data_IF_674220843155
#
_entry.id   IF_674220843155
#
_cell.length_a   1.000
_cell.length_b   1.000
_cell.length_c   1.000
_cell.angle_alpha   90.00
_cell.angle_beta   90.00
_cell.angle_gamma   90.00
#
_symmetry.space_group_name_H-M   'P 1'
#
loop_
_entity.id
_entity.type
_entity.pdbx_description
1 polymer ?
#
# COMPACT_ATOMS: atom_id res chain seq x y z
N UNK A 1 -2.25 20.07 19.73
CA UNK A 1 -1.13 19.01 20.03
C UNK A 1 -1.38 17.74 19.13
N UNK A 2 -0.55 17.18 18.52
CA UNK A 2 -0.22 16.53 17.43
C UNK A 2 -0.38 15.13 17.53
N UNK A 3 -1.35 14.52 16.52
CA UNK A 3 -1.82 13.24 16.60
C UNK A 3 -0.90 12.32 16.19
N UNK A 4 0.37 12.83 16.42
CA UNK A 4 1.61 11.73 16.25
C UNK A 4 2.06 11.05 18.00
N UNK A 5 1.51 11.61 18.65
CA UNK A 5 1.57 10.87 20.26
C UNK A 5 0.84 9.93 20.53
N UNK A 6 -0.90 9.64 20.04
CA UNK A 6 -1.33 9.12 20.53
C UNK A 6 -0.81 7.43 19.68
N UNK A 7 -0.33 7.54 18.45
CA UNK A 7 0.09 6.24 17.76
C UNK A 7 1.61 5.50 18.39
N UNK A 8 1.95 6.49 18.87
CA UNK A 8 3.36 6.43 19.56
C UNK A 8 3.59 5.46 21.22
N UNK A 9 2.36 5.77 21.86
CA UNK A 9 1.77 6.00 22.81
C UNK A 9 0.91 4.32 22.82
N UNK A 10 0.47 4.39 21.87
CA UNK A 10 -0.35 2.73 21.95
C UNK A 10 0.90 1.62 21.61
N UNK A 11 2.03 1.79 20.10
CA UNK A 11 2.99 1.44 20.30
C UNK A 11 3.62 1.07 21.47
N UNK A 12 4.02 2.24 22.55
CA UNK A 12 5.29 1.98 23.71
C UNK A 12 4.39 1.22 24.62
N UNK A 13 2.66 1.41 24.95
CA UNK A 13 1.70 0.29 25.98
C UNK A 13 2.22 -1.18 25.38
N UNK A 14 2.22 -1.29 23.93
CA UNK A 14 2.50 -3.16 23.54
C UNK A 14 4.36 -2.93 23.88
N UNK A 15 5.14 -2.03 24.17
CA UNK A 15 6.33 -2.94 24.35
C UNK A 15 7.06 -2.66 25.73
N UNK A 16 5.86 -2.25 26.66
CA UNK A 16 6.55 -1.73 28.02
C UNK A 16 5.33 -2.55 28.87
N UNK A 17 4.58 -3.66 28.49
CA UNK A 17 4.26 -4.91 29.10
C UNK A 17 5.40 -6.12 29.12
N UNK A 18 6.33 -5.74 28.91
CA UNK A 18 7.48 -6.47 28.81
C UNK A 18 7.98 -6.94 29.97
N UNK A 19 6.93 -8.16 30.47
CA UNK A 19 7.41 -9.28 31.38
C UNK A 19 7.74 -10.45 29.99
N UNK A 20 8.95 -10.68 30.10
CA UNK A 20 9.61 -11.49 29.04
C UNK A 20 9.17 -13.22 29.47
N UNK A 21 8.03 -13.07 28.75
CA UNK A 21 7.67 -14.17 28.04
C UNK A 21 8.29 -14.64 27.49
N UNK A 22 9.05 -15.87 27.29
CA UNK A 22 9.85 -16.97 27.02
C UNK A 22 8.83 -17.26 25.79
N UNK A 23 9.05 -17.02 24.42
CA UNK A 23 8.33 -17.01 22.83
C UNK A 23 8.41 -19.00 23.07
N UNK A 24 7.69 -19.68 23.90
CA UNK A 24 7.34 -20.77 23.38
C UNK A 24 6.57 -20.70 22.28
N UNK A 25 6.90 -20.77 21.17
CA UNK A 25 6.08 -20.83 19.51
C UNK A 25 6.20 -22.73 19.28
N UNK A 26 5.02 -23.29 19.45
CA UNK A 26 4.98 -24.91 19.19
C UNK A 26 5.46 -24.97 18.05
N UNK A 27 6.47 -25.95 17.55
CA UNK A 27 7.09 -26.70 16.41
C UNK A 27 6.20 -27.56 16.20
N UNK A 28 5.49 -26.69 14.68
CA UNK A 28 4.40 -27.71 14.09
C UNK A 28 5.35 -29.21 13.85
N UNK A 29 4.50 -30.13 14.26
CA UNK A 29 4.88 -31.45 14.00
C UNK A 29 4.27 -31.72 12.96
N UNK A 30 5.07 -32.34 12.40
CA UNK A 30 4.36 -32.73 10.40
C UNK A 30 3.69 -34.09 11.15
N UNK A 31 2.31 -34.35 10.32
CA UNK A 31 1.49 -35.34 10.87
C UNK A 31 2.20 -35.99 9.54
N UNK A 32 2.87 -37.27 9.67
CA UNK A 32 2.99 -38.45 8.62
C UNK A 32 1.45 -38.91 8.15
N UNK A 33 1.22 -38.49 6.79
CA UNK A 33 0.41 -39.80 6.11
C UNK A 33 1.16 -40.52 5.39
N UNK A 34 0.47 -41.65 4.83
CA UNK A 34 1.10 -42.72 4.52
C UNK A 34 1.10 -42.61 3.21
N UNK A 35 2.56 -43.62 2.43
CA UNK A 35 2.69 -43.68 1.01
C UNK A 35 1.58 -44.58 0.41
N UNK A 36 1.49 -43.66 -0.57
CA UNK A 36 0.61 -44.83 -1.86
C UNK A 36 0.96 -44.58 -3.05
N UNK A 37 1.22 -45.06 -3.88
CA UNK A 37 1.65 -45.64 -5.08
C UNK A 37 2.18 -44.65 -6.41
N UNK A 38 3.14 -45.78 -6.60
CA UNK A 38 3.92 -45.11 -8.32
C UNK A 38 2.27 -45.37 -9.37
N UNK A 39 2.38 -44.56 -10.48
CA UNK A 39 1.98 -44.75 -11.76
C UNK A 39 2.92 -43.80 -12.47
N UNK A 40 3.58 -44.24 -13.62
CA UNK A 40 3.95 -44.33 -14.60
C UNK A 40 3.28 -43.26 -15.69
N UNK A 41 3.23 -42.39 -16.30
CA UNK A 41 2.49 -42.37 -17.55
C UNK A 41 3.22 -40.75 -18.72
N UNK A 42 3.92 -40.95 -19.44
CA UNK A 42 4.07 -40.40 -21.19
C UNK A 42 4.04 -38.87 -20.78
N UNK A 43 5.57 -38.22 -21.35
CA UNK A 43 5.73 -37.30 -21.91
C UNK A 43 5.03 -36.76 -23.14
N UNK A 44 4.91 -35.59 -23.80
CA UNK A 44 3.91 -35.95 -24.80
C UNK A 44 4.56 -34.26 -24.84
N UNK A 45 5.59 -33.78 -25.72
CA UNK A 45 6.74 -33.03 -26.61
C UNK A 45 5.46 -32.41 -27.71
N UNK A 46 5.36 -30.79 -27.45
CA UNK A 46 5.04 -30.25 -29.06
C UNK A 46 5.73 -29.28 -28.87
N UNK A 47 5.94 -29.07 -29.69
CA UNK A 47 7.28 -27.87 -30.51
C UNK A 47 6.25 -26.90 -31.32
N UNK A 48 6.70 -25.44 -30.84
CA UNK A 48 5.82 -24.41 -31.38
C UNK A 48 7.18 -23.60 -32.07
N UNK A 49 7.38 -23.64 -33.26
CA UNK A 49 8.00 -22.95 -34.16
C UNK A 49 7.59 -21.31 -34.14
N UNK A 50 8.88 -20.84 -34.11
CA UNK A 50 8.88 -19.29 -33.93
C UNK A 50 9.17 -19.08 -35.54
N UNK A 51 8.17 -18.09 -36.33
CA UNK A 51 8.19 -17.45 -37.61
C UNK A 51 9.36 -16.07 -37.61
N UNK A 52 10.33 -16.21 -38.08
CA UNK A 52 10.76 -15.36 -38.80
C UNK A 52 10.71 -14.80 -39.86
N UNK A 53 9.71 -13.56 -40.27
CA UNK A 53 9.44 -12.95 -41.85
C UNK A 53 10.54 -11.87 -41.85
N UNK A 54 11.51 -12.57 -42.89
CA UNK A 54 12.72 -11.37 -43.24
C UNK A 54 12.20 -10.63 -44.46
N UNK A 55 11.93 -9.93 -44.63
CA UNK A 55 11.02 -9.09 -45.93
C UNK A 55 12.30 -8.26 -46.47
N UNK A 56 12.96 -8.95 -47.76
CA UNK A 56 13.96 -8.34 -48.26
C UNK A 56 13.76 -7.24 -49.43
N UNK A 57 14.31 -5.93 -49.48
CA UNK A 57 13.85 -5.34 -50.31
C UNK A 57 14.54 -5.16 -51.76
N UNK A 58 14.72 -5.81 -52.61
CA UNK A 58 15.52 -5.69 -54.07
C UNK A 58 15.93 -4.22 -54.50
N UNK A 59 17.32 -3.78 -54.83
CA UNK A 59 17.56 -3.24 -55.20
C UNK A 59 17.64 -3.31 -57.02
N UNK A 60 16.75 -2.60 -57.75
CA UNK A 60 17.43 -2.55 -59.02
C UNK A 60 18.05 -1.11 -59.61
N UNK A 61 19.27 -1.55 -59.80
CA UNK A 61 19.78 -0.88 -60.80
C UNK A 61 19.22 -0.58 -62.09
N UNK A 62 19.64 0.67 -62.70
CA UNK A 62 19.72 1.06 -64.27
C UNK A 62 20.89 1.57 -64.70
N UNK A 63 21.57 1.12 -65.32
CA UNK A 63 22.50 1.60 -66.05
C UNK A 63 22.36 2.37 -67.70
N UNK A 64 22.78 3.53 -67.74
CA UNK A 64 23.56 4.24 -69.00
C UNK A 64 22.79 3.76 -70.09
N UNK A 65 23.53 4.55 -71.44
CA UNK A 65 24.65 5.33 -71.69
C UNK A 65 24.64 6.68 -72.37
N UNK A 66 25.37 7.87 -72.73
CA UNK A 66 25.85 8.43 -73.83
C UNK A 66 26.06 10.17 -73.47
N UNK A 67 26.61 10.82 -73.87
CA UNK A 67 28.26 11.04 -74.81
C UNK A 67 28.22 11.82 -75.36
N UNK A 68 29.68 12.66 -74.97
CA UNK A 68 30.40 13.80 -75.54
C UNK A 68 29.03 15.64 -75.57
N UNK A 69 29.74 15.90 -74.83
CA UNK A 69 30.81 16.93 -75.71
C UNK A 69 31.60 17.65 -74.54
N UNK A 70 33.39 17.69 -75.09
CA UNK A 70 34.31 19.05 -74.78
C UNK A 70 33.51 20.10 -74.94
N UNK A 71 34.00 21.47 -74.27
CA UNK A 71 34.34 22.79 -74.44
C UNK A 71 35.60 23.12 -73.10
N UNK A 72 36.38 24.04 -73.67
CA UNK A 72 37.60 24.47 -73.24
C UNK A 72 37.27 25.94 -73.17
N UNK A 73 36.88 26.39 -71.66
CA UNK A 73 36.84 27.99 -71.59
C UNK A 73 38.04 27.96 -70.10
N UNK A 74 39.10 28.89 -70.16
CA UNK A 74 39.77 29.54 -69.54
C UNK A 74 39.55 29.72 -67.93
N UNK A 75 40.62 29.37 -67.28
CA UNK A 75 41.12 30.49 -65.82
C UNK A 75 41.06 31.59 -65.38
N UNK A 76 40.10 31.19 -64.59
CA UNK A 76 39.82 32.25 -64.04
C UNK A 76 40.65 32.09 -62.54
N UNK A 77 41.48 32.29 -61.83
CA UNK A 77 41.94 32.25 -60.25
C UNK A 77 40.95 32.85 -59.31
N UNK A 78 40.11 32.28 -59.05
CA UNK A 78 39.52 32.78 -58.07
C UNK A 78 40.60 32.48 -56.72
N UNK A 79 40.99 33.50 -55.73
CA UNK A 79 41.37 33.46 -54.68
C UNK A 79 40.13 33.08 -53.44
N UNK A 80 40.32 31.66 -53.18
CA UNK A 80 39.83 31.36 -52.26
C UNK A 80 40.44 31.97 -50.70
N UNK A 81 39.30 32.72 -50.24
CA UNK A 81 39.83 33.26 -49.25
C UNK A 81 38.98 32.15 -48.10
N UNK A 82 40.36 31.19 -47.80
CA UNK A 82 39.88 30.56 -46.43
C UNK A 82 39.65 31.11 -44.91
N UNK A 83 39.39 31.82 -45.17
CA UNK A 83 38.00 31.94 -43.78
C UNK A 83 37.75 30.27 -43.29
N UNK A 84 38.87 29.98 -42.85
CA UNK A 84 39.07 29.15 -41.75
C UNK A 84 38.23 29.84 -40.62
N UNK A 85 37.05 29.54 -40.39
CA UNK A 85 36.34 30.10 -39.41
C UNK A 85 36.62 28.85 -38.06
N UNK A 86 37.24 29.09 -37.28
CA UNK A 86 37.03 28.54 -36.41
C UNK A 86 36.31 28.68 -36.09
N UNK A 87 35.96 27.53 -35.44
CA UNK A 87 34.11 27.24 -34.64
C UNK A 87 34.70 27.15 -33.53
N UNK A 88 34.16 28.20 -33.11
CA UNK A 88 34.13 28.73 -31.83
C UNK A 88 33.86 27.73 -30.69
N UNK A 89 34.40 27.19 -30.02
CA UNK A 89 33.61 26.13 -28.61
C UNK A 89 32.87 26.31 -28.55
N UNK A 90 31.52 25.38 -28.51
CA UNK A 90 30.22 25.66 -28.19
C UNK A 90 30.39 25.71 -26.38
N UNK A 91 29.39 26.23 -25.79
CA UNK A 91 29.51 26.96 -24.45
C UNK A 91 29.11 25.80 -23.57
N UNK A 92 29.96 25.22 -22.31
CA UNK A 92 29.95 24.50 -21.42
C UNK A 92 28.36 23.82 -21.30
N UNK A 93 27.97 22.61 -21.25
CA UNK A 93 26.48 22.52 -21.15
C UNK A 93 26.64 22.40 -19.15
N UNK A 94 25.18 23.04 -18.68
CA UNK A 94 24.88 22.70 -17.46
C UNK A 94 23.83 22.38 -16.67
N UNK A 95 23.68 22.44 -15.98
CA UNK A 95 22.27 21.57 -15.25
C UNK A 95 21.84 22.98 -14.53
N UNK A 96 20.68 23.61 -15.30
CA UNK A 96 19.75 25.03 -14.40
C UNK A 96 19.11 24.54 -13.61
N UNK A 97 18.04 23.98 -13.71
CA UNK A 97 17.51 23.28 -12.19
C UNK A 97 17.02 21.72 -12.83
N UNK A 98 16.18 21.42 -11.79
CA UNK A 98 15.98 20.20 -11.15
C UNK A 98 15.00 20.26 -10.68
N UNK A 99 13.78 19.90 -11.06
CA UNK A 99 12.31 19.47 -10.48
C UNK A 99 11.60 18.44 -10.29
N UNK A 100 11.50 17.75 -9.26
CA UNK A 100 11.49 18.39 -7.87
C UNK A 100 12.88 18.92 -7.17
N UNK A 101 12.81 20.27 -7.20
CA UNK A 101 13.92 20.63 -6.19
C UNK A 101 14.97 19.51 -5.27
N UNK A 102 15.95 19.53 -5.25
CA UNK A 102 16.71 18.85 -4.16
C UNK A 102 16.69 18.93 -2.68
N UNK A 103 16.33 17.82 -2.23
CA UNK A 103 15.93 17.45 -0.71
C UNK A 103 14.30 17.85 -0.68
N UNK A 104 13.38 18.11 -1.64
CA UNK A 104 11.70 18.23 -1.63
C UNK A 104 11.35 17.16 -0.28
N UNK A 105 10.67 17.33 0.11
CA UNK A 105 9.43 16.45 0.63
C UNK A 105 8.24 16.53 0.87
N UNK A 106 7.43 14.97 0.44
CA UNK A 106 6.02 15.69 0.94
C UNK A 106 5.55 15.52 -0.88
N UNK A 107 6.61 15.69 -1.95
CA UNK A 107 6.86 15.37 -3.34
C UNK A 107 5.16 14.07 -3.65
N UNK A 108 4.08 14.37 -4.34
CA UNK A 108 3.58 13.66 -5.01
C UNK A 108 3.98 12.58 -6.06
N UNK A 109 4.23 11.29 -5.44
CA UNK A 109 4.71 10.54 -6.73
C UNK A 109 4.48 10.26 -8.05
N UNK A 110 3.72 10.68 -8.18
CA UNK A 110 2.85 10.52 -9.89
C UNK A 110 3.37 12.29 -10.43
N UNK A 111 4.13 13.32 -10.09
CA UNK A 111 4.48 14.04 -10.66
C UNK A 111 5.73 13.57 -11.67
N UNK A 112 6.32 14.78 -12.38
CA UNK A 112 6.66 14.89 -13.97
C UNK A 112 8.07 15.00 -13.19
N UNK A 113 8.80 14.75 -13.53
CA UNK A 113 10.98 14.70 -13.00
C UNK A 113 11.03 15.94 -14.37
N UNK A 114 11.47 16.81 -13.91
CA UNK A 114 12.23 18.07 -15.41
C UNK A 114 13.06 18.36 -14.73
N UNK A 115 14.25 18.21 -16.01
CA UNK A 115 15.79 18.58 -15.88
C UNK A 115 15.92 19.48 -16.77
N UNK A 116 16.16 20.90 -16.61
CA UNK A 116 16.62 21.93 -16.93
C UNK A 116 18.01 22.37 -17.30
N UNK A 117 18.71 22.39 -18.89
CA UNK A 117 19.76 22.53 -19.12
C UNK A 117 20.27 24.09 -19.87
N UNK A 118 21.46 24.73 -19.55
CA UNK A 118 21.90 25.47 -20.24
C UNK A 118 21.38 25.55 -21.93
N UNK A 119 21.05 24.55 -22.61
CA UNK A 119 21.08 24.76 -24.02
C UNK A 119 20.66 23.35 -24.26
N UNK A 120 19.79 23.88 -25.60
CA UNK A 120 18.54 22.73 -26.01
C UNK A 120 19.58 21.43 -25.98
N UNK A 121 19.45 20.44 -26.05
CA UNK A 121 19.61 19.18 -26.05
C UNK A 121 19.86 18.24 -27.43
N UNK A 122 20.87 16.98 -27.62
CA UNK A 122 20.93 16.56 -28.93
C UNK A 122 19.52 15.06 -28.95
N UNK A 123 19.55 14.93 -30.35
CA UNK A 123 18.40 13.98 -30.01
C UNK A 123 18.83 12.86 -29.72
N UNK A 124 20.23 12.21 -29.53
CA UNK A 124 20.80 11.42 -29.79
C UNK A 124 21.84 11.57 -27.87
N UNK A 125 21.01 12.23 -27.34
CA UNK A 125 21.52 12.68 -25.98
C UNK A 125 20.83 11.60 -24.91
N UNK A 126 21.87 10.69 -23.87
CA UNK A 126 21.55 10.05 -23.05
C UNK A 126 20.12 10.20 -22.05
N UNK A 127 19.37 10.28 -21.48
CA UNK A 127 18.52 10.55 -20.58
C UNK A 127 19.09 9.96 -19.14
N UNK A 128 18.45 11.35 -18.27
CA UNK A 128 18.83 10.49 -16.19
C UNK A 128 18.47 9.43 -16.38
N UNK A 129 18.77 9.10 -15.16
CA UNK A 129 18.23 7.66 -14.74
C UNK A 129 17.72 8.29 -13.45
N UNK A 130 16.79 7.02 -12.80
CA UNK A 130 16.12 7.22 -11.48
C UNK A 130 16.41 5.73 -10.43
N UNK A 131 16.67 6.44 -9.19
CA UNK A 131 16.57 5.00 -8.05
C UNK A 131 15.46 5.42 -7.18
N UNK A 132 14.89 4.48 -6.78
CA UNK A 132 14.08 3.47 -7.68
C UNK A 132 13.83 3.90 -9.10
N UNK A 133 14.13 2.81 -9.50
CA UNK A 133 13.63 2.86 -11.41
C UNK A 133 12.48 2.61 -10.92
N UNK A 134 11.38 3.34 -12.04
CA UNK A 134 9.76 2.85 -12.37
C UNK A 134 9.75 2.80 -13.84
N UNK A 135 8.19 2.44 -14.25
CA UNK A 135 8.08 2.43 -15.57
C UNK A 135 7.53 4.08 -16.03
N UNK A 136 8.14 4.57 -16.48
CA UNK A 136 7.29 5.94 -17.55
C UNK A 136 8.23 6.59 -19.13
N UNK A 137 8.32 7.71 -19.39
CA UNK A 137 8.37 8.28 -20.11
C UNK A 137 9.45 9.58 -20.18
N UNK A 138 10.94 9.44 -20.53
CA UNK A 138 11.54 10.52 -20.97
C UNK A 138 10.98 11.24 -22.26
N UNK A 139 11.07 12.28 -22.05
CA UNK A 139 10.98 12.67 -23.61
C UNK A 139 11.81 14.45 -23.39
N UNK A 140 12.17 14.94 -24.37
CA UNK A 140 12.99 16.52 -24.93
C UNK A 140 12.51 17.17 -25.27
N UNK A 141 12.18 18.24 -24.51
CA UNK A 141 11.56 19.71 -25.33
C UNK A 141 12.65 20.83 -24.71
N UNK A 142 13.19 20.96 -26.25
CA UNK A 142 14.17 22.04 -26.29
C UNK A 142 15.23 21.68 -25.39
N UNK A 143 15.54 22.66 -24.28
CA UNK A 143 16.72 22.61 -23.29
C UNK A 143 16.30 21.68 -22.64
N UNK A 144 15.05 21.15 -22.00
CA UNK A 144 14.22 19.98 -20.63
C UNK A 144 14.68 19.12 -21.13
N UNK A 145 14.94 17.99 -20.10
CA UNK A 145 14.40 16.37 -20.14
C UNK A 145 13.36 16.36 -19.41
N UNK A 146 11.91 15.74 -19.41
CA UNK A 146 10.82 15.34 -19.06
C UNK A 146 10.63 13.97 -18.41
N UNK A 147 11.05 13.18 -17.50
CA UNK A 147 9.98 12.50 -16.87
C UNK A 147 8.72 12.27 -16.82
N UNK A 148 7.73 11.22 -17.62
CA UNK A 148 6.29 11.42 -16.93
C UNK A 148 6.15 9.79 -16.69
N UNK A 149 5.85 9.31 -14.97
CA UNK A 149 5.62 8.28 -14.64
C UNK A 149 4.23 7.89 -15.12
N UNK A 150 4.19 6.34 -15.71
CA UNK A 150 3.06 5.63 -16.00
C UNK A 150 2.17 5.67 -14.50
N UNK A 151 2.68 4.88 -13.42
CA UNK A 151 1.85 5.17 -12.75
C UNK A 151 2.74 6.35 -11.79
N UNK A 152 3.46 5.79 -11.25
CA UNK A 152 3.80 6.85 -10.02
C UNK A 152 4.80 5.69 -8.69
N UNK A 153 5.62 6.58 -8.09
CA UNK A 153 6.16 6.25 -6.75
C UNK A 153 5.32 6.04 -5.78
N UNK A 154 5.33 4.82 -5.19
CA UNK A 154 4.60 4.60 -3.62
C UNK A 154 4.76 6.43 -2.45
N UNK A 155 4.26 5.83 -1.40
CA UNK A 155 4.65 6.92 -0.17
C UNK A 155 6.19 6.93 0.09
N UNK A 156 6.31 8.05 0.91
CA UNK A 156 7.35 7.29 1.50
C UNK A 156 8.88 7.47 0.67
N UNK A 157 8.79 7.16 -0.25
CA UNK A 157 9.85 6.62 -1.75
C UNK A 157 10.87 8.32 -1.78
N UNK A 158 12.78 7.75 -1.10
CA UNK A 158 13.56 8.28 -1.79
C UNK A 158 13.54 8.19 -3.06
N UNK A 159 13.77 9.07 -3.61
CA UNK A 159 14.16 8.99 -5.28
C UNK A 159 15.44 9.55 -5.50
N UNK A 160 16.29 9.26 -6.32
CA UNK A 160 17.88 9.59 -6.69
C UNK A 160 17.26 9.75 -8.59
N UNK A 161 17.91 10.93 -8.70
CA UNK A 161 17.89 12.02 -10.13
C UNK A 161 19.56 12.30 -10.81
N UNK A 162 19.91 10.77 -11.42
CA UNK A 162 21.14 10.59 -12.25
C UNK A 162 21.29 11.08 -13.23
N UNK A 163 21.66 12.46 -13.76
CA UNK A 163 22.13 13.10 -14.86
C UNK A 163 23.03 12.83 -15.42
N UNK A 164 23.85 11.91 -16.37
CA UNK A 164 24.96 11.53 -17.02
C UNK A 164 25.84 12.45 -17.28
N UNK A 165 27.02 12.27 -16.95
CA UNK A 165 27.83 13.80 -17.56
C UNK A 165 29.16 12.81 -17.77
N UNK A 166 30.34 13.34 -18.28
CA UNK A 166 31.63 13.07 -19.07
C UNK A 166 31.87 12.66 -20.51
N UNK A 167 32.38 12.02 -21.14
CA UNK A 167 32.32 11.27 -22.04
C UNK A 167 30.90 10.58 -22.77
N UNK A 168 29.92 9.72 -21.81
CA UNK A 168 29.35 9.44 -21.95
C UNK A 168 27.81 10.13 -21.65
N UNK A 169 28.03 11.71 -21.29
CA UNK A 169 26.92 11.97 -20.85
C UNK A 169 25.94 12.97 -21.86
N UNK A 170 25.04 14.06 -20.98
CA UNK A 170 24.31 14.44 -22.12
C UNK A 170 25.29 15.49 -23.13
N UNK A 171 24.24 15.62 -23.53
CA UNK A 171 25.04 16.35 -25.31
C UNK A 171 24.29 17.46 -25.51
N UNK A 172 24.48 18.88 -25.83
CA UNK A 172 23.54 19.34 -26.22
C UNK A 172 23.47 19.66 -28.27
N UNK A 173 22.69 19.89 -28.40
CA UNK A 173 22.25 20.39 -30.26
C UNK A 173 23.68 20.85 -30.52
N UNK A 174 23.88 21.72 -29.87
CA UNK A 174 25.50 22.53 -30.67
C UNK A 174 26.38 21.70 -30.83
N UNK A 175 26.80 20.99 -29.31
CA UNK A 175 27.89 20.09 -29.36
C UNK A 175 27.77 18.91 -30.25
N UNK A 176 26.75 18.80 -30.34
CA UNK A 176 26.67 17.36 -31.58
C UNK A 176 26.99 17.68 -32.98
N UNK A 177 26.81 18.76 -32.98
CA UNK A 177 26.84 19.30 -34.85
C UNK A 177 28.76 19.85 -34.89
N UNK A 178 28.94 20.36 -33.99
CA UNK A 178 30.41 20.88 -33.66
C UNK A 178 31.35 19.74 -33.61
N UNK A 179 31.08 18.72 -33.12
CA UNK A 179 32.16 17.26 -32.81
C UNK A 179 32.83 17.92 -31.25
N UNK A 180 32.95 18.91 -31.06
CA UNK A 180 33.59 19.85 -30.15
C UNK A 180 33.04 20.01 -28.72
N UNK A 181 32.92 20.05 -27.68
CA UNK A 181 32.07 20.85 -26.31
C UNK A 181 30.49 20.32 -26.64
N UNK A 182 30.37 21.31 -25.68
CA UNK A 182 28.57 20.87 -25.23
C UNK A 182 28.32 19.88 -24.42
N UNK A 183 29.25 19.05 -24.06
CA UNK A 183 28.80 17.97 -23.11
C UNK A 183 28.80 18.31 -22.02
N UNK A 184 27.93 17.35 -20.75
CA UNK A 184 27.74 18.17 -19.56
C UNK A 184 29.14 17.50 -18.96
N UNK A 185 30.03 17.88 -18.43
CA UNK A 185 31.55 18.08 -17.42
C UNK A 185 31.54 17.11 -16.47
N UNK A 186 30.55 17.19 -16.08
CA UNK A 186 30.27 15.62 -14.85
C UNK A 186 28.96 15.25 -14.48
N UNK A 187 28.87 13.81 -14.11
CA UNK A 187 27.46 13.14 -13.70
C UNK A 187 26.87 14.43 -12.92
N UNK A 188 25.43 14.58 -12.26
CA UNK A 188 24.82 15.53 -11.78
C UNK A 188 23.99 14.53 -10.65
N UNK A 189 23.90 14.29 -9.27
CA UNK A 189 23.12 13.36 -8.36
C UNK A 189 21.90 14.29 -7.67
N UNK A 190 20.95 14.11 -7.67
CA UNK A 190 20.02 14.91 -6.67
C UNK A 190 18.82 13.75 -5.86
N UNK A 191 18.45 14.02 -4.99
CA UNK A 191 17.44 13.63 -4.41
C UNK A 191 15.87 14.13 -3.91
N UNK A 192 14.73 13.34 -3.93
CA UNK A 192 13.74 14.07 -3.01
C UNK A 192 12.81 12.68 -2.56
N UNK A 193 12.25 13.24 -1.60
CA UNK A 193 11.22 12.16 -0.85
C UNK A 193 9.74 12.05 -1.17
N UNK A 194 9.20 11.15 -1.64
CA UNK A 194 7.39 11.42 -1.94
C UNK A 194 6.79 11.52 -0.37
N UNK A 195 5.62 12.04 -0.08
CA UNK A 195 4.77 12.12 0.89
C UNK A 195 4.08 10.90 1.22
N UNK A 196 3.77 11.48 2.41
CA UNK A 196 2.89 10.23 2.93
C UNK A 196 1.40 10.06 1.86
N UNK A 197 1.09 8.94 1.87
CA UNK A 197 -0.42 9.06 1.09
C UNK A 197 -1.81 9.14 2.08
N UNK A 198 -2.82 9.81 2.29
CA UNK A 198 -4.19 10.61 2.52
C UNK A 198 -4.40 9.38 4.03
N UNK A 199 -4.61 9.63 5.13
CA UNK A 199 -5.90 9.14 6.15
C UNK A 199 -7.27 9.22 5.03
N UNK A 200 -7.80 10.14 4.38
CA UNK A 200 -8.84 10.30 4.38
C UNK A 200 -9.07 9.60 3.03
N UNK A 201 -7.94 8.96 1.87
CA UNK A 201 -7.95 8.58 1.05
C UNK A 201 -8.04 6.87 1.12
N UNK A 202 -7.26 7.06 2.46
CA UNK A 202 -7.46 5.03 3.01
C UNK A 202 -8.80 4.75 3.51
N UNK A 203 -9.59 5.97 4.04
CA UNK A 203 -10.68 5.47 4.83
C UNK A 203 -11.46 5.40 3.85
N UNK A 204 -11.87 6.60 2.42
CA UNK A 204 -12.69 6.17 1.84
C UNK A 204 -12.69 5.03 0.91
N UNK A 205 -11.42 4.53 1.00
CA UNK A 205 -11.05 3.38 -0.05
C UNK A 205 -11.45 1.83 0.39
N UNK A 206 -11.09 2.23 2.06
CA UNK A 206 -11.98 1.07 2.92
C UNK A 206 -13.50 1.13 2.51
N UNK A 207 -14.18 1.87 3.04
CA UNK A 207 -15.84 2.19 2.60
C UNK A 207 -16.14 1.36 1.48
N UNK A 208 -15.47 1.85 0.39
CA UNK A 208 -16.16 1.46 -1.39
C UNK A 208 -16.16 0.31 -1.11
N UNK A 209 -14.95 -0.77 -0.32
CA UNK A 209 -14.65 -1.87 -0.48
C UNK A 209 -15.49 -2.91 0.72
N UNK A 210 -16.40 -1.92 1.56
CA UNK A 210 -16.73 -2.66 2.52
C UNK A 210 -16.35 -2.79 3.65
N UNK A 211 -15.26 -3.03 4.10
CA UNK A 211 -14.17 -2.98 5.67
C UNK A 211 -14.55 -1.62 6.27
N UNK A 212 -15.57 -0.46 5.89
CA UNK A 212 -15.50 0.53 6.90
C UNK A 212 -17.32 0.58 6.90
N UNK A 213 -18.18 0.48 7.75
CA UNK A 213 -18.97 0.63 7.94
C UNK A 213 -19.76 2.04 7.46
N UNK A 214 -19.49 2.14 6.30
CA UNK A 214 -19.87 4.07 5.53
C UNK A 214 -19.54 3.38 3.67
N UNK A 215 -20.89 4.66 3.98
CA UNK A 215 -20.91 5.07 2.22
C UNK A 215 -20.51 6.21 1.59
N UNK A 216 -19.14 6.01 1.18
CA UNK A 216 -18.13 7.49 0.47
C UNK A 216 -19.08 8.16 -0.50
N UNK A 217 -19.46 9.44 -0.52
CA UNK A 217 -20.04 9.95 -1.45
C UNK A 217 -18.84 11.28 -1.86
N UNK A 218 -18.62 11.32 -3.20
CA UNK A 218 -17.89 12.42 -3.81
C UNK A 218 -18.93 13.64 -3.63
N UNK A 219 -18.22 14.45 -3.02
CA UNK A 219 -18.80 16.33 -3.79
C UNK A 219 -17.96 16.84 -5.05
N UNK A 220 -17.04 16.20 -5.16
CA UNK A 220 -16.46 16.48 -6.90
C UNK A 220 -17.30 15.86 -8.10
N UNK A 221 -17.26 17.10 -9.15
CA UNK A 221 -17.14 16.41 -10.41
C UNK A 221 -16.63 15.57 -11.37
N UNK A 222 -15.25 15.59 -10.69
CA UNK A 222 -13.89 14.48 -10.86
C UNK A 222 -14.65 12.62 -10.03
N UNK A 223 -14.79 12.38 -11.55
CA UNK A 223 -14.64 10.45 -11.01
C UNK A 223 -13.09 10.20 -11.40
N UNK A 224 -12.38 9.53 -10.43
CA UNK A 224 -11.29 8.89 -10.49
C UNK A 224 -12.35 7.02 -10.78
N UNK A 225 -11.51 6.93 -12.39
CA UNK A 225 -11.99 5.83 -12.95
C UNK A 225 -10.78 4.36 -12.16
N UNK A 226 -11.33 3.82 -11.23
CA UNK A 226 -10.23 2.25 -10.78
C UNK A 226 -9.56 1.69 -11.68
N UNK A 227 -9.94 1.59 -12.78
CA UNK A 227 -8.55 1.15 -13.81
C UNK A 227 -7.71 2.44 -14.23
N UNK A 228 -7.78 3.82 -14.12
CA UNK A 228 -6.83 4.13 -14.02
C UNK A 228 -5.67 4.67 -12.74
N UNK A 229 -4.93 3.61 -13.10
CA UNK A 229 -3.26 3.17 -12.06
C UNK A 229 -2.98 4.68 -11.56
N UNK A 230 -2.63 5.67 -12.51
CA UNK A 230 -1.92 7.07 -12.31
C UNK A 230 -3.09 7.52 -11.39
N UNK A 231 -4.17 7.93 -11.61
CA UNK A 231 -4.81 8.96 -11.49
C UNK A 231 -5.45 8.11 -9.70
N UNK A 232 -5.44 6.68 -9.46
CA UNK A 232 -6.02 6.35 -8.23
C UNK A 232 -4.44 6.64 -7.47
N UNK A 233 -3.33 6.45 -7.62
CA UNK A 233 -1.93 6.39 -6.98
C UNK A 233 -1.68 8.23 -6.74
N UNK A 234 -2.35 9.17 -7.82
CA UNK A 234 -2.55 10.57 -7.61
C UNK A 234 -3.60 11.10 -6.16
N UNK A 235 -4.86 10.39 -6.40
CA UNK A 235 -5.34 10.76 -5.32
C UNK A 235 -5.31 9.82 -3.80
N UNK A 236 -4.35 9.00 -4.08
CA UNK A 236 -3.64 8.85 -2.33
C UNK A 236 -2.64 9.70 -1.60
N UNK A 237 -2.63 10.31 -2.72
CA UNK A 237 -1.61 11.79 -2.05
C UNK A 237 -2.51 12.84 -2.16
N UNK A 238 -3.74 13.33 -2.75
CA UNK A 238 -4.76 14.34 -2.71
C UNK A 238 -5.67 13.91 -2.72
N UNK A 239 -6.96 13.28 -2.28
CA UNK A 239 -7.73 12.98 -2.02
C UNK A 239 -8.97 14.12 -2.56
N UNK A 240 -9.79 13.28 -3.43
CA UNK A 240 -10.89 13.97 -4.09
C UNK A 240 -11.97 14.30 -2.72
N UNK A 241 -12.64 15.70 -2.39
CA UNK A 241 -13.36 16.00 -1.26
C UNK A 241 -14.73 15.11 -1.12
N UNK A 242 -15.11 15.04 -0.35
CA UNK A 242 -16.29 13.71 -0.05
C UNK A 242 -16.73 14.04 1.69
N UNK A 243 -17.79 13.16 1.59
CA UNK A 243 -18.51 13.05 2.79
C UNK A 243 -18.86 11.42 2.98
N UNK A 244 -18.56 10.75 4.90
CA UNK A 244 -18.94 9.83 5.09
C UNK A 244 -20.38 10.05 5.29
N UNK A 245 -21.32 8.83 4.75
CA UNK A 245 -22.64 8.72 5.89
C UNK A 245 -23.00 7.26 6.39
N UNK A 246 -23.16 6.95 7.65
CA UNK A 246 -23.16 5.51 8.53
C UNK A 246 -24.29 5.00 7.65
N UNK A 247 -23.82 3.56 7.15
CA UNK A 247 -24.41 2.28 6.81
C UNK A 247 -24.75 1.50 8.18
N UNK A 248 -26.43 2.22 7.85
CA UNK A 248 -27.24 1.60 9.34
C UNK A 248 -27.27 2.09 10.40
N UNK A 249 -27.38 1.58 11.71
CA UNK A 249 -27.30 2.11 13.16
C UNK A 249 -26.23 1.41 13.85
N UNK A 250 -25.59 2.37 14.65
CA UNK A 250 -24.52 1.45 16.17
C UNK A 250 -24.49 2.09 16.86
N UNK A 251 -24.53 1.90 18.22
CA UNK A 251 -24.28 2.22 19.21
C UNK A 251 -23.30 3.61 19.62
N UNK A 252 -23.74 4.53 20.33
CA UNK A 252 -22.47 5.37 20.64
C UNK A 252 -21.26 4.86 20.68
N UNK A 253 -20.87 4.07 21.35
CA UNK A 253 -19.71 3.77 21.51
C UNK A 253 -18.48 3.14 20.67
N UNK A 254 -19.48 3.02 19.41
CA UNK A 254 -18.72 2.89 18.38
C UNK A 254 -18.57 4.21 17.45
N UNK A 255 -19.62 5.09 17.34
CA UNK A 255 -19.85 6.02 16.27
C UNK A 255 -19.00 7.15 16.90
N UNK A 256 -18.77 7.58 18.38
CA UNK A 256 -18.38 8.44 19.13
C UNK A 256 -16.48 8.58 18.84
N UNK A 257 -16.09 7.20 18.27
CA UNK A 257 -14.77 6.96 17.81
C UNK A 257 -14.49 7.18 16.11
N UNK A 258 -15.18 7.67 15.81
CA UNK A 258 -15.26 7.67 14.27
C UNK A 258 -14.76 9.48 13.98
N UNK A 259 -13.65 9.29 13.44
CA UNK A 259 -13.38 11.30 12.64
C UNK A 259 -12.61 10.98 11.69
N UNK A 260 -13.45 11.32 10.42
CA UNK A 260 -12.92 11.29 8.92
C UNK A 260 -11.52 12.10 8.83
N UNK A 261 -10.80 11.42 8.02
CA UNK A 261 -9.70 11.88 8.00
C UNK A 261 -8.05 11.92 9.19
N UNK A 262 -8.79 10.95 10.27
CA UNK A 262 -8.12 10.97 11.18
C UNK A 262 -8.04 9.30 11.60
N UNK A 263 -6.53 8.89 11.84
CA UNK A 263 -6.20 7.98 12.64
C UNK A 263 -7.22 7.39 13.29
N UNK A 264 -7.87 5.97 13.49
CA UNK A 264 -8.85 6.33 14.74
C UNK A 264 -9.06 4.22 14.42
N UNK A 265 -9.74 3.81 15.68
CA UNK A 265 -9.67 2.24 16.12
C UNK A 265 -10.26 1.26 14.56
N UNK A 266 -11.32 2.42 14.38
CA UNK A 266 -12.27 1.36 13.57
C UNK A 266 -11.05 1.18 12.09
N UNK A 267 -10.62 2.19 11.66
CA UNK A 267 -9.40 2.10 10.64
C UNK A 267 -8.69 0.76 10.44
N UNK A 268 -8.17 1.02 11.64
CA UNK A 268 -7.70 -0.33 12.57
C UNK A 268 -8.00 -1.59 12.26
N UNK A 269 -9.29 -1.76 12.79
CA UNK A 269 -10.19 -2.86 12.17
C UNK A 269 -10.17 -3.12 10.95
N UNK A 270 -10.66 -2.17 10.04
CA UNK A 270 -10.83 -2.44 8.74
C UNK A 270 -9.45 -3.16 7.99
N UNK A 271 -8.62 -2.22 8.47
CA UNK A 271 -7.29 -2.75 8.09
C UNK A 271 -6.79 -4.01 8.12
N UNK A 272 -7.17 -4.84 9.40
CA UNK A 272 -6.35 -6.07 10.36
C UNK A 272 -8.05 -6.85 9.12
N UNK A 273 -8.95 -6.43 8.83
CA UNK A 273 -9.89 -7.61 8.23
C UNK A 273 -9.53 -7.44 6.93
N UNK A 274 -8.89 -6.30 6.05
CA UNK A 274 -8.37 -6.49 4.73
C UNK A 274 -7.05 -7.45 4.90
N UNK A 275 -6.05 -7.02 5.39
CA UNK A 275 -4.84 -8.20 5.80
C UNK A 275 -5.10 -9.68 5.93
N UNK A 276 -6.03 -9.85 6.33
CA UNK A 276 -6.94 -11.15 7.04
C UNK A 276 -7.29 -11.66 5.58
N UNK A 277 -7.79 -11.23 4.94
CA UNK A 277 -8.49 -11.74 3.82
C UNK A 277 -7.33 -11.63 2.40
N UNK A 278 -6.66 -10.82 2.45
CA UNK A 278 -5.28 -10.64 1.16
C UNK A 278 -4.05 -11.83 2.24
N UNK A 279 -4.43 -12.18 3.06
CA UNK A 279 -3.21 -13.29 3.82
C UNK A 279 -1.56 -12.36 4.01
N UNK A 280 -2.04 -11.24 4.52
CA UNK A 280 -0.88 -10.00 4.99
C UNK A 280 -0.32 -9.65 6.27
N UNK A 281 0.49 -9.80 6.72
CA UNK A 281 0.89 -9.66 8.10
C UNK A 281 -0.58 -8.70 9.11
N UNK A 282 -1.25 -8.92 9.71
CA UNK A 282 -2.55 -8.83 10.60
C UNK A 282 -2.02 -7.59 11.67
N UNK A 283 -1.09 -6.51 11.24
CA UNK A 283 -0.63 -5.56 12.17
C UNK A 283 -1.38 -4.48 11.94
N UNK A 284 -2.47 -4.11 11.63
CA UNK A 284 -3.60 -3.26 11.29
C UNK A 284 -2.33 -1.42 10.69
N UNK A 285 -1.26 -1.89 10.18
CA UNK A 285 -0.88 -0.72 9.75
C UNK A 285 -0.95 0.03 8.20
N UNK A 286 -1.60 0.86 7.78
CA UNK A 286 -1.18 1.07 5.99
C UNK A 286 0.01 1.31 5.66
N UNK A 287 0.70 0.18 5.67
CA UNK A 287 2.47 0.37 4.88
C UNK A 287 2.09 -0.26 3.03
N UNK A 288 2.69 -0.05 2.93
CA UNK A 288 2.90 -0.36 0.99
C UNK A 288 2.35 -1.38 0.97
N UNK A 289 2.37 -2.30 1.17
CA UNK A 289 1.37 -3.63 0.98
C UNK A 289 0.04 -3.45 1.20
N UNK A 290 -0.18 -3.11 2.51
CA UNK A 290 -1.52 -2.70 2.41
C UNK A 290 -2.18 -1.88 1.35
N UNK A 291 -1.64 -0.59 0.97
CA UNK A 291 -2.05 0.07 -0.21
C UNK A 291 -2.06 -0.45 -1.36
N UNK A 292 -1.04 -1.37 -1.85
CA UNK A 292 -0.68 -2.44 -3.34
C UNK A 292 -2.23 -3.12 -3.05
N UNK A 293 -2.54 -3.66 -2.33
CA UNK A 293 -3.23 -4.66 -2.31
C UNK A 293 -5.08 -3.56 -2.18
N UNK A 294 -5.59 -3.10 -1.86
CA UNK A 294 -6.14 -1.89 -1.58
C UNK A 294 -6.76 -1.62 -2.74
N UNK A 295 -5.49 -0.49 -3.38
CA UNK A 295 -5.71 -0.39 -4.54
C UNK A 295 -6.11 -1.10 -5.62
N UNK A 296 -5.42 -2.18 -5.64
CA UNK A 296 -5.55 -3.57 -6.39
C UNK A 296 -7.17 -4.30 -6.29
N UNK A 297 -7.68 -3.99 -5.15
CA UNK A 297 -8.76 -4.23 -5.07
C UNK A 297 -9.91 -3.50 -5.74
N UNK A 298 -9.79 -2.12 -5.76
CA UNK A 298 -10.46 -1.39 -5.81
C UNK A 298 -10.66 -1.06 -7.70
N UNK A 299 -9.04 -1.48 -8.27
CA UNK A 299 -8.79 -1.59 -9.64
C UNK A 299 -9.98 -3.29 -10.13
N UNK A 300 -9.94 -4.02 -9.39
CA UNK A 300 -10.95 -5.33 -9.53
C UNK A 300 -12.31 -5.30 -8.88
N UNK A 301 -12.58 -4.14 -8.27
CA UNK A 301 -13.97 -4.04 -7.84
C UNK A 301 -14.33 -4.74 -7.08
N UNK A 302 -13.56 -5.66 -6.11
CA UNK A 302 -13.41 -6.52 -4.94
C UNK A 302 -13.77 -6.20 -4.00
N UNK A 303 -14.97 -6.80 -3.09
CA UNK A 303 -15.31 -6.20 -1.90
C UNK A 303 -14.94 -6.91 -0.74
N UNK A 304 -15.22 -6.99 0.56
CA UNK A 304 -14.91 -7.12 2.30
C UNK A 304 -16.25 -8.53 1.66
N UNK A 305 -15.37 -9.55 1.92
CA UNK A 305 -16.87 -10.96 1.68
C UNK A 305 -17.14 -11.38 2.88
N UNK A 306 -17.12 -10.57 4.01
CA UNK A 306 -17.46 -10.68 5.42
C UNK A 306 -18.60 -9.65 6.09
N UNK A 307 -18.08 -8.33 5.68
CA UNK A 307 -19.20 -7.44 5.92
C UNK A 307 -18.79 -6.60 7.74
N UNK A 308 -19.61 -5.76 7.77
CA UNK A 308 -18.94 -5.08 8.83
C UNK A 308 -19.81 -5.61 10.55
N UNK A 309 -18.62 -6.26 11.07
CA UNK A 309 -18.91 -6.82 12.30
C UNK A 309 -18.95 -6.15 13.74
N UNK A 310 -19.12 -5.50 14.35
CA UNK A 310 -19.54 -4.53 16.25
C UNK A 310 -19.67 -5.67 16.75
N UNK A 311 -18.96 -5.69 17.83
CA UNK A 311 -19.38 -6.31 19.37
C UNK A 311 -19.33 -5.23 20.42
N UNK A 312 -20.19 -5.31 21.56
CA UNK A 312 -20.20 -4.56 22.81
C UNK A 312 -20.53 -5.14 23.66
N UNK A 313 -19.81 -5.65 24.69
CA UNK A 313 -20.14 -6.12 25.72
C UNK A 313 -20.01 -5.42 26.87
N UNK A 314 -21.00 -5.39 27.48
CA UNK A 314 -21.40 -3.79 28.09
C UNK A 314 -21.78 -4.59 29.57
N UNK A 315 -20.74 -4.00 30.53
CA UNK A 315 -20.57 -4.62 32.34
C UNK A 315 -21.87 -4.11 32.84
N UNK A 316 -22.71 -3.66 32.84
CA UNK A 316 -23.38 -3.54 33.41
C UNK A 316 -24.77 -4.44 33.55
N UNK A 317 -25.00 -4.25 35.27
CA UNK A 317 -25.61 -5.39 35.84
C UNK A 317 -27.56 -5.71 35.10
N UNK A 318 -27.66 -6.06 34.35
CA UNK A 318 -27.03 -8.02 33.50
C UNK A 318 -26.80 -7.60 32.49
N UNK A 319 -24.95 -7.84 32.89
CA UNK A 319 -24.09 -8.11 31.62
C UNK A 319 -24.15 -8.60 30.27
N UNK A 320 -24.00 -8.25 29.38
CA UNK A 320 -24.24 -8.70 27.76
C UNK A 320 -23.83 -8.68 26.81
N UNK A 321 -23.83 -9.27 25.99
CA UNK A 321 -23.11 -9.28 24.86
C UNK A 321 -24.08 -8.63 23.50
N UNK A 322 -23.82 -7.93 22.63
CA UNK A 322 -24.74 -7.63 21.85
C UNK A 322 -23.50 -7.37 20.43
N UNK A 323 -24.71 -7.81 19.32
CA UNK A 323 -23.84 -8.08 18.32
C UNK A 323 -24.40 -6.97 16.88
N UNK A 324 -23.47 -6.34 16.43
CA UNK A 324 -24.29 -5.44 15.16
C UNK A 324 -23.65 -6.25 13.30
N UNK A 325 -24.27 -6.26 13.08
CA UNK A 325 -23.56 -7.20 11.11
C UNK A 325 -24.56 -5.96 10.70
N UNK A 326 -23.47 -4.97 9.43
CA UNK A 326 -23.91 -4.31 8.19
C UNK A 326 -25.17 -3.17 8.99
N UNK A 327 -25.16 -2.52 9.83
CA UNK A 327 -25.49 -1.88 10.80
C UNK A 327 -26.98 -2.16 11.11
N UNK A 328 -27.03 -3.22 11.75
CA UNK A 328 -28.26 -3.69 11.97
C UNK A 328 -27.86 -4.93 14.00
N UNK A 329 -28.40 -4.35 14.94
CA UNK A 329 -28.18 -5.01 16.03
C UNK A 329 -28.98 -6.31 15.51
N UNK A 330 -27.93 -8.08 15.36
CA UNK A 330 -28.55 -9.14 15.12
C UNK A 330 -28.42 -10.16 15.62
N UNK A 331 -27.95 -10.20 16.99
CA UNK A 331 -27.61 -10.78 17.97
C UNK A 331 -27.84 -9.95 19.78
N UNK A 332 -28.24 -10.47 20.60
CA UNK A 332 -28.06 -10.63 21.98
C UNK A 332 -28.31 -11.76 23.04
N UNK A 333 -27.22 -11.42 23.96
CA UNK A 333 -27.15 -12.97 25.29
C UNK A 333 -26.69 -12.09 26.19
N UNK A 334 -26.96 -13.03 27.43
CA UNK A 334 -25.93 -12.39 28.55
C UNK A 334 -24.65 -12.94 28.72
N UNK A 335 -24.24 -12.36 29.35
CA UNK A 335 -22.38 -12.72 29.08
C UNK A 335 -21.60 -12.26 30.33
N UNK A 336 -20.28 -13.09 30.78
CA UNK A 336 -19.99 -12.86 32.18
C UNK A 336 -18.65 -11.49 31.61
N UNK A 337 -18.11 -10.88 32.33
CA UNK A 337 -17.08 -10.48 32.75
C UNK A 337 -16.06 -10.85 33.48
N UNK A 338 -15.08 -10.44 33.49
CA UNK A 338 -14.09 -9.98 34.86
C UNK A 338 -14.47 -9.63 35.84
N UNK A 339 -13.95 -10.44 37.06
CA UNK A 339 -14.08 -9.92 38.58
C UNK A 339 -13.12 -8.63 38.58
N UNK A 340 -13.43 -7.93 39.54
CA UNK A 340 -12.85 -6.84 40.03
C UNK A 340 -10.88 -7.40 40.28
N UNK A 341 -10.55 -8.45 40.64
CA UNK A 341 -9.19 -8.77 40.49
C UNK A 341 -8.76 -8.98 39.48
N UNK A 342 -9.63 -9.18 38.31
CA UNK A 342 -8.86 -9.69 37.20
C UNK A 342 -9.76 -9.13 36.20
N UNK A 343 -10.39 -7.63 35.83
CA UNK A 343 -11.35 -7.04 35.25
C UNK A 343 -11.24 -6.95 33.48
N UNK A 344 -12.47 -7.33 33.00
CA UNK A 344 -12.23 -7.32 31.44
C UNK A 344 -11.89 -6.04 30.97
N UNK A 345 -10.63 -5.45 30.21
CA UNK A 345 -10.08 -3.91 30.11
C UNK A 345 -11.07 -3.51 29.24
N UNK A 346 -12.08 -2.13 29.81
CA UNK A 346 -12.48 -1.22 28.95
C UNK A 346 -11.79 -0.48 27.60
N UNK A 347 -12.29 -0.51 26.49
CA UNK A 347 -11.89 0.10 25.68
C UNK A 347 -12.47 -0.58 24.14
N UNK A 348 -11.88 -0.45 22.53
CA UNK A 348 -12.27 -0.93 21.34
C UNK A 348 -11.21 -1.41 20.94
N UNK A 349 -11.19 -2.79 20.82
CA UNK A 349 -10.42 -3.56 20.55
C UNK A 349 -10.95 -4.08 19.15
N UNK A 350 -9.63 -4.37 17.77
CA UNK A 350 -10.13 -5.35 16.99
C UNK A 350 -9.90 -7.06 17.28
N UNK A 351 -10.66 -7.70 16.55
CA UNK A 351 -10.38 -9.05 16.46
C UNK A 351 -8.91 -9.51 16.20
N UNK A 352 -7.90 -10.27 16.75
CA UNK A 352 -6.52 -10.04 15.91
C UNK A 352 -6.42 -12.16 16.10
N UNK A 353 -7.05 -12.80 17.04
CA UNK A 353 -6.42 -14.44 16.92
C UNK A 353 -7.78 -14.92 16.58
N UNK A 354 -8.05 -15.92 16.52
CA UNK A 354 -9.22 -16.87 16.69
C UNK A 354 -8.81 -18.60 16.88
N UNK A 355 -9.43 -19.22 17.50
CA UNK A 355 -9.42 -20.73 17.85
C UNK A 355 -11.24 -21.39 18.27
N UNK A 356 -11.22 -22.71 17.25
CA UNK A 356 -12.46 -23.24 17.64
C UNK A 356 -12.53 -24.07 18.87
N UNK A 357 -11.32 -24.11 19.54
CA UNK A 357 -10.47 -24.88 21.18
C UNK A 357 -9.27 -24.74 21.00
N UNK A 358 -9.22 -24.02 22.40
CA UNK A 358 -7.83 -24.00 23.06
C UNK A 358 -8.30 -24.67 24.94
N UNK A 359 -7.03 -25.09 25.15
CA UNK A 359 -6.74 -25.18 26.68
C UNK A 359 -6.09 -23.93 26.88
N UNK A 360 -7.25 -22.68 27.53
CA UNK A 360 -6.70 -21.52 28.74
C UNK A 360 -5.96 -22.18 29.51
N UNK A 361 -4.65 -21.13 30.27
CA UNK A 361 -3.68 -21.45 30.86
C UNK A 361 -3.41 -20.24 31.54
N UNK A 362 -3.48 -19.92 32.75
CA UNK A 362 -3.07 -18.87 33.96
C UNK A 362 -3.01 -19.02 35.58
N UNK A 363 -3.11 -18.20 36.14
CA UNK A 363 -3.09 -18.08 37.07
C UNK A 363 -4.02 -17.41 37.93
N UNK A 364 -5.09 -17.83 38.87
CA UNK A 364 -5.99 -17.44 39.91
C UNK A 364 -5.42 -16.49 40.99
N UNK A 365 -6.28 -15.66 41.28
CA UNK A 365 -6.18 -13.72 41.85
C UNK A 365 -5.35 -15.12 43.33
N UNK A 366 -5.41 -15.88 43.64
CA UNK A 366 -5.10 -17.10 44.59
C UNK A 366 -3.74 -17.67 44.41
N UNK A 367 -3.28 -17.31 43.51
CA UNK A 367 -2.34 -18.05 43.24
C UNK A 367 -2.27 -19.56 42.48
N UNK A 368 -3.44 -20.27 42.41
CA UNK A 368 -3.54 -21.42 41.88
C UNK A 368 -3.37 -21.30 40.73
N UNK A 369 -3.03 -22.56 39.63
CA UNK A 369 -3.31 -22.63 38.57
C UNK A 369 -4.43 -22.81 37.93
N UNK A 370 -5.03 -22.50 36.68
CA UNK A 370 -5.73 -23.24 36.37
C UNK A 370 -5.36 -23.95 34.43
N UNK A 371 -6.04 -24.42 33.73
CA UNK A 371 -6.24 -25.28 33.05
C UNK A 371 -7.58 -25.42 31.92
N UNK A 372 -8.00 -24.55 31.65
CA UNK A 372 -9.30 -24.48 30.99
C UNK A 372 -9.91 -24.94 29.88
N UNK A 373 -10.32 -25.78 29.29
CA UNK A 373 -10.47 -26.15 27.80
C UNK A 373 -11.85 -25.22 27.61
N UNK A 374 -12.06 -23.85 26.64
CA UNK A 374 -12.76 -23.37 25.83
C UNK A 374 -13.18 -23.46 24.02
N UNK A 375 -14.13 -23.10 24.32
CA UNK A 375 -14.37 -23.19 22.76
C UNK A 375 -14.69 -21.67 22.01
N UNK A 376 -14.76 -21.87 20.45
CA UNK A 376 -15.18 -20.32 19.63
C UNK A 376 -15.15 -19.66 20.35
N UNK A 377 -13.05 -19.34 19.96
CA UNK A 377 -12.21 -18.08 20.91
C UNK A 377 -11.93 -17.01 20.33
N UNK A 378 -12.57 -16.38 20.32
CA UNK A 378 -11.96 -14.45 19.98
C UNK A 378 -11.12 -14.07 20.67
N UNK A 379 -9.95 -13.45 20.32
CA UNK A 379 -9.16 -12.84 21.02
C UNK A 379 -9.11 -11.51 20.60
N UNK A 380 -9.31 -10.40 21.76
CA UNK A 380 -9.14 -9.03 21.06
C UNK A 380 -8.52 -8.05 21.81
N UNK A 381 -8.09 -8.24 22.53
CA UNK A 381 -7.07 -7.60 23.73
C UNK A 381 -6.31 -8.35 25.44
N UNK A 382 -5.23 -8.42 24.39
CA UNK A 382 -4.22 -9.56 25.42
C UNK A 382 -4.36 -10.86 25.28
N UNK A 383 -4.96 -11.33 26.48
CA UNK A 383 -5.70 -12.72 26.51
C UNK A 383 -6.94 -12.31 26.77
N UNK A 384 -7.82 -11.28 26.89
CA UNK A 384 -8.96 -11.16 26.42
C UNK A 384 -9.52 -11.67 25.54
N UNK A 385 -10.65 -12.57 25.36
CA UNK A 385 -11.26 -13.51 24.39
C UNK A 385 -12.98 -13.25 24.55
N UNK A 386 -13.82 -13.39 23.35
CA UNK A 386 -15.14 -13.42 23.62
C UNK A 386 -14.90 -15.06 23.20
N UNK A 387 -15.57 -16.04 24.55
CA UNK A 387 -15.11 -17.55 24.19
C UNK A 387 -16.67 -18.19 25.07
N UNK A 388 -17.23 -19.39 24.69
CA UNK A 388 -17.15 -20.39 25.61
C UNK A 388 -16.75 -20.69 26.59
N UNK A 389 -17.66 -20.94 27.76
CA UNK A 389 -17.03 -21.43 28.86
C UNK A 389 -18.08 -21.72 29.97
N UNK A 390 -18.10 -22.72 30.41
CA UNK A 390 -19.47 -23.58 31.04
C UNK A 390 -19.79 -23.06 32.29
N UNK A 391 -21.00 -22.61 32.74
CA UNK A 391 -20.94 -21.67 33.47
C UNK A 391 -22.68 -22.46 33.78
N UNK A 392 -23.28 -22.11 35.08
CA UNK A 392 -24.51 -22.72 36.08
C UNK A 392 -25.19 -21.07 35.61
N UNK A 393 -24.55 -19.74 35.20
CA UNK A 393 -25.68 -18.74 34.81
C UNK A 393 -24.79 -17.63 34.30
N UNK A 394 -25.31 -16.84 33.64
CA UNK A 394 -24.33 -15.41 32.62
C UNK A 394 -25.12 -14.35 33.08
N UNK A 395 -24.42 -13.13 32.57
CA UNK A 395 -24.77 -11.99 33.05
C UNK A 395 -24.27 -11.22 34.34
N UNK A 396 -23.09 -11.72 34.80
CA UNK A 396 -22.51 -11.03 35.91
C UNK A 396 -21.24 -11.14 35.75
N UNK A 397 -20.64 -10.58 36.61
CA UNK A 397 -18.84 -10.45 36.59
C UNK A 397 -18.47 -11.45 37.29
N UNK A 398 -17.59 -12.95 36.01
CA UNK A 398 -16.86 -14.03 37.00
C UNK A 398 -15.62 -14.52 36.12
N UNK A 399 -15.20 -13.91 35.07
CA UNK A 399 -14.36 -14.77 34.30
C UNK A 399 -12.80 -13.94 34.88
N UNK A 400 -11.60 -14.00 34.34
CA UNK A 400 -10.65 -13.59 34.51
C UNK A 400 -10.25 -12.64 33.25
N UNK A 401 -10.97 -11.58 32.89
CA UNK A 401 -11.06 -10.92 31.96
C UNK A 401 -11.46 -10.77 30.53
N UNK A 402 -11.91 -12.34 30.83
CA UNK A 402 -12.64 -13.04 29.06
C UNK A 402 -13.74 -12.78 29.18
N UNK A 403 -14.91 -12.49 28.22
CA UNK A 403 -16.11 -12.12 27.99
C UNK A 403 -16.34 -13.66 27.57
N UNK A 404 -17.28 -14.21 28.21
CA UNK A 404 -17.40 -15.87 28.72
C UNK A 404 -19.21 -15.41 28.10
N UNK A 405 -19.78 -16.73 27.13
CA UNK A 405 -20.90 -16.56 26.74
C UNK A 405 -21.73 -18.28 26.65
N UNK A 406 -22.69 -18.30 26.91
CA UNK A 406 -23.16 -19.95 26.45
C UNK A 406 -22.72 -20.52 25.18
N UNK A 407 -22.85 -21.37 25.45
CA UNK A 407 -22.66 -22.76 24.38
C UNK A 407 -23.12 -22.26 22.79
N UNK A 408 -24.57 -22.06 22.82
CA UNK A 408 -25.06 -21.55 21.16
C UNK A 408 -25.11 -20.06 21.03
N UNK A 409 -24.44 -19.49 22.25
CA UNK A 409 -24.38 -17.79 21.82
C UNK A 409 -23.07 -18.17 21.05
N UNK A 410 -21.95 -18.57 22.14
CA UNK A 410 -20.52 -18.50 21.41
C UNK A 410 -20.09 -19.05 19.51
N UNK A 411 -21.25 -20.32 19.50
CA UNK A 411 -21.17 -20.89 18.42
C UNK A 411 -22.08 -20.23 16.77
N UNK A 412 -22.51 -19.14 17.30
CA UNK A 412 -23.32 -18.31 17.03
C UNK A 412 -22.81 -16.97 16.51
N UNK A 413 -21.64 -16.54 17.66
CA UNK A 413 -20.89 -15.20 17.79
C UNK A 413 -19.62 -15.15 17.22
N UNK A 414 -18.66 -16.54 16.98
CA UNK A 414 -17.62 -16.60 16.53
C UNK A 414 -17.88 -16.73 14.87
N UNK A 415 -18.45 -17.28 14.17
CA UNK A 415 -18.45 -16.81 12.74
C UNK A 415 -18.86 -15.36 12.04
N UNK A 416 -18.89 -14.78 13.16
CA UNK A 416 -19.46 -12.94 13.02
C UNK A 416 -18.12 -12.03 13.46
N UNK A 417 -17.40 -13.04 14.22
CA UNK A 417 -16.74 -12.13 14.78
C UNK A 417 -15.16 -12.66 13.77
N UNK A 418 -15.19 -12.21 12.59
CA UNK A 418 -13.81 -12.36 11.89
C UNK A 418 -12.58 -11.45 12.46
N UNK A 419 -11.23 -11.38 12.07
CA UNK A 419 -10.10 -10.57 11.99
C UNK A 419 -10.90 -9.74 11.72
N UNK A 420 -10.15 -8.40 12.50
CA UNK A 420 -10.40 -6.79 12.71
C UNK A 420 -12.06 -6.63 13.03
N UNK A 421 -12.59 -7.47 13.24
CA UNK A 421 -14.04 -6.96 13.79
C UNK A 421 -13.80 -6.08 15.33
N UNK A 422 -14.26 -5.27 15.71
CA UNK A 422 -14.62 -4.49 16.58
C UNK A 422 -15.01 -4.93 18.30
N UNK A 423 -14.32 -4.91 18.98
CA UNK A 423 -14.65 -5.36 20.22
C UNK A 423 -15.11 -4.09 21.27
N UNK A 424 -16.10 -3.62 21.93
CA UNK A 424 -15.85 -2.31 22.83
C UNK A 424 -16.50 -3.07 23.89
N UNK A 425 -15.65 -3.03 25.02
CA UNK A 425 -15.68 -3.34 26.40
C UNK A 425 -16.20 -2.03 27.28
N UNK A 426 -17.47 -2.04 27.73
CA UNK A 426 -17.84 -0.38 28.44
C UNK A 426 -18.71 -1.02 29.68
N UNK A 427 -18.60 -0.14 30.60
CA UNK A 427 -19.42 0.18 32.30
C UNK A 427 -18.55 -0.51 32.97
N UNK A 428 -19.04 -0.12 34.18
CA UNK A 428 -17.90 -0.41 35.71
C UNK A 428 -18.22 -1.68 35.75
N UNK A 429 -16.85 -2.04 36.15
CA UNK A 429 -16.31 -3.31 37.04
C UNK A 429 -17.09 -3.55 38.09
N UNK A 430 -18.39 -4.19 38.70
CA UNK A 430 -19.01 -4.01 39.80
C UNK A 430 -18.83 -4.65 41.05
#
# INVERSE_FOLDING_TARGET
MSGSGWFRKQQSLLAKSGTSAKRIWPRRQAASGPAAGKRRGAALTAGGAALVLVSGIAIVAFAAPGSHASEVASAASVSRSDTSRTAQPAPALHVVSVTPAANAKGVNGTSTIAVQFSAPLAASSPMPTLSPQIAGTWTTKGDSAIFTPAVGYMQDTHVTVTIPGGLSGIISAAGASAGTGGTLASAVSQSFKTGSFSTMRLQELLAQLGYLPFTWTSTSDTVISPSDARAELSAAYSPPPGTFSWQGSYPWNLTSQWKAGTPNILQVGAIRALESVDNLTMDGVPGDSVWSHLLTAVAKGQHDPNGYTYALADQNSPESLRIWHNGRQVFSTAANTGIPAAPTVDGTFPVYLKYYFQIMQGTNPDGSKYADPVYYVSYFNGGDAVHYFDRYSYGFYQSLGCVEVPWDAAKTVWPMLTYGSLVTVTGPVS
#
